data_IF_330436847100
#
_entry.id   IF_330436847100
#
_cell.length_a   1.000
_cell.length_b   1.000
_cell.length_c   1.000
_cell.angle_alpha   90.00
_cell.angle_beta   90.00
_cell.angle_gamma   90.00
#
_symmetry.space_group_name_H-M   'P 1'
#
loop_
_entity.id
_entity.type
_entity.pdbx_description
1 polymer ?
#
# COMPACT_ATOMS: atom_id res chain seq x y z
N UNK A 1 17.53 9.10 21.67
CA UNK A 1 17.28 7.89 23.19
C UNK A 1 18.53 6.82 22.82
N UNK A 2 19.01 6.53 23.59
CA UNK A 2 20.51 5.31 23.54
C UNK A 2 19.19 4.33 23.20
N UNK A 3 19.35 3.62 22.05
CA UNK A 3 19.12 2.23 21.35
C UNK A 3 19.16 1.29 22.59
N UNK A 4 18.05 0.21 22.91
CA UNK A 4 17.92 -0.72 24.16
C UNK A 4 18.81 -1.66 23.23
N UNK A 5 20.33 -2.01 24.29
CA UNK A 5 20.61 -3.09 23.94
C UNK A 5 20.31 -4.53 23.38
N UNK A 6 21.30 -4.50 22.23
CA UNK A 6 21.03 -6.16 21.85
C UNK A 6 20.89 -7.14 22.67
N UNK A 7 19.74 -8.37 23.22
CA UNK A 7 19.22 -8.45 24.29
C UNK A 7 19.66 -10.01 23.57
N UNK A 8 20.49 -11.20 23.65
CA UNK A 8 21.00 -12.44 23.09
C UNK A 8 19.77 -13.51 24.24
N UNK A 9 18.82 -12.93 25.30
CA UNK A 9 18.08 -13.95 25.47
C UNK A 9 17.17 -13.80 24.73
N UNK A 10 16.17 -12.96 24.37
CA UNK A 10 15.14 -12.89 23.43
C UNK A 10 15.13 -13.18 21.92
N UNK A 11 16.25 -13.27 21.68
CA UNK A 11 16.85 -14.13 20.46
C UNK A 11 16.72 -15.59 20.32
N UNK A 12 17.27 -16.35 21.85
CA UNK A 12 17.28 -17.84 22.33
C UNK A 12 15.65 -17.75 22.78
N UNK A 13 14.69 -17.05 23.11
CA UNK A 13 13.43 -17.08 23.52
C UNK A 13 12.51 -17.36 22.03
N UNK A 14 13.14 -16.67 20.96
CA UNK A 14 12.59 -16.77 19.75
C UNK A 14 13.29 -18.03 19.34
N UNK A 15 14.04 -18.35 19.37
CA UNK A 15 14.66 -19.53 18.33
C UNK A 15 13.50 -20.58 19.47
N UNK A 16 13.72 -20.75 20.55
CA UNK A 16 12.77 -21.80 21.47
C UNK A 16 11.36 -21.80 20.96
N UNK A 17 10.67 -20.59 20.57
CA UNK A 17 9.53 -20.24 19.88
C UNK A 17 9.13 -21.17 18.85
N UNK A 18 9.87 -20.89 18.20
CA UNK A 18 10.24 -21.39 16.84
C UNK A 18 10.10 -23.09 16.28
N UNK A 19 11.12 -23.19 17.73
CA UNK A 19 10.92 -25.18 17.93
C UNK A 19 9.80 -25.55 18.65
N UNK A 20 8.94 -24.70 19.14
CA UNK A 20 7.80 -25.08 19.38
C UNK A 20 6.58 -25.09 18.95
N UNK A 21 6.67 -24.45 17.94
CA UNK A 21 5.48 -23.96 17.04
C UNK A 21 5.18 -25.05 15.93
N UNK A 22 6.40 -26.21 16.11
CA UNK A 22 6.03 -27.10 15.35
C UNK A 22 4.92 -28.47 15.36
N UNK A 23 3.49 -27.58 14.60
CA UNK A 23 3.04 -28.41 13.71
C UNK A 23 2.90 -28.88 12.69
N UNK A 24 3.90 -28.99 12.01
CA UNK A 24 4.67 -29.15 10.62
C UNK A 24 5.67 -30.46 11.01
N UNK A 25 5.44 -31.58 10.29
CA UNK A 25 6.84 -32.34 10.20
C UNK A 25 7.99 -31.97 10.18
N UNK A 26 8.90 -32.68 11.04
CA UNK A 26 10.41 -32.24 10.85
C UNK A 26 10.74 -32.01 9.35
N UNK A 27 10.63 -32.88 8.36
CA UNK A 27 10.90 -33.01 7.23
C UNK A 27 9.97 -32.20 5.95
N UNK A 28 8.93 -31.57 7.02
CA UNK A 28 8.14 -30.15 6.11
C UNK A 28 9.09 -29.02 6.54
N UNK A 29 9.85 -28.92 7.27
CA UNK A 29 10.56 -27.82 8.15
C UNK A 29 11.72 -27.53 6.99
N UNK A 30 12.08 -29.33 7.12
CA UNK A 30 13.66 -29.14 6.30
C UNK A 30 13.57 -28.85 4.95
N UNK A 31 12.39 -29.31 4.54
CA UNK A 31 12.18 -28.92 3.21
C UNK A 31 12.11 -27.66 2.72
N UNK A 32 11.45 -26.83 3.40
CA UNK A 32 10.88 -25.33 3.54
C UNK A 32 12.46 -24.79 3.88
N UNK A 33 13.36 -25.00 4.99
CA UNK A 33 14.90 -24.84 4.73
C UNK A 33 15.53 -24.97 3.49
N UNK A 34 15.12 -25.84 3.01
CA UNK A 34 16.09 -26.03 1.66
C UNK A 34 15.86 -25.00 0.70
N UNK A 35 14.75 -24.71 0.26
CA UNK A 35 14.87 -23.23 -0.34
C UNK A 35 14.41 -23.82 -1.88
N UNK A 36 14.80 -25.39 -2.27
CA UNK A 36 14.56 -26.10 -3.32
C UNK A 36 13.05 -26.60 -3.75
N UNK A 37 12.74 -26.49 -5.46
CA UNK A 37 11.75 -27.15 -5.65
C UNK A 37 11.53 -28.46 -5.17
N UNK A 38 12.50 -29.58 -5.42
CA UNK A 38 12.88 -30.94 -5.16
C UNK A 38 12.42 -31.16 -3.45
N UNK A 39 12.89 -30.12 -2.77
CA UNK A 39 12.60 -30.67 -1.19
C UNK A 39 11.14 -30.53 -0.66
N UNK A 40 10.56 -29.58 -1.59
CA UNK A 40 9.16 -29.14 -1.44
C UNK A 40 8.27 -30.50 -2.05
N UNK A 41 8.90 -30.45 -3.35
CA UNK A 41 8.24 -32.40 -4.24
C UNK A 41 8.31 -33.35 -2.93
N UNK A 42 9.55 -33.66 -2.12
CA UNK A 42 9.73 -34.49 -1.42
C UNK A 42 8.70 -34.41 -0.36
N UNK A 43 8.53 -32.94 0.33
CA UNK A 43 7.96 -32.85 1.60
C UNK A 43 6.69 -33.14 0.93
N UNK A 44 5.80 -33.48 -0.13
CA UNK A 44 4.30 -33.33 -0.72
C UNK A 44 3.32 -32.31 -1.03
N UNK A 45 4.44 -31.00 -0.73
CA UNK A 45 3.79 -29.98 -1.24
C UNK A 45 3.61 -29.63 -2.86
N UNK A 46 2.49 -29.01 -3.25
CA UNK A 46 2.84 -28.40 -4.91
C UNK A 46 4.28 -27.54 -4.74
N UNK A 47 4.80 -27.53 -5.94
CA UNK A 47 5.49 -26.74 -6.63
C UNK A 47 5.14 -25.22 -6.48
N UNK A 48 3.54 -24.93 -7.02
CA UNK A 48 3.34 -23.81 -7.03
C UNK A 48 1.53 -23.88 -6.13
N UNK A 49 1.66 -22.96 -5.80
CA UNK A 49 0.73 -22.92 -4.56
C UNK A 49 -0.55 -22.45 -5.26
N UNK A 50 -2.17 -23.03 -5.41
CA UNK A 50 -3.17 -21.77 -5.32
C UNK A 50 -3.20 -21.54 -4.37
N UNK A 51 -4.71 -20.11 -4.60
CA UNK A 51 -5.20 -19.58 -3.81
C UNK A 51 -6.37 -20.46 -3.17
N UNK A 52 -6.95 -21.31 -3.88
CA UNK A 52 -7.77 -22.44 -2.97
C UNK A 52 -6.92 -23.43 -2.08
N UNK A 53 -5.65 -24.06 -2.45
CA UNK A 53 -4.94 -24.76 -1.58
C UNK A 53 -3.96 -24.52 -0.70
N UNK A 54 -3.56 -22.36 -0.40
CA UNK A 54 -3.77 -22.05 0.74
C UNK A 54 -4.55 -21.50 1.51
N UNK A 55 -6.05 -21.53 1.07
CA UNK A 55 -7.12 -21.69 1.82
C UNK A 55 -7.77 -23.11 2.52
N UNK A 56 -7.34 -23.90 2.15
CA UNK A 56 -7.59 -24.85 2.76
C UNK A 56 -6.57 -25.29 3.83
N UNK A 57 -5.23 -24.81 3.96
CA UNK A 57 -4.55 -24.76 4.80
C UNK A 57 -4.63 -24.07 5.37
N UNK A 58 -5.41 -22.76 5.59
CA UNK A 58 -6.00 -22.03 6.50
C UNK A 58 -6.82 -22.62 7.68
N UNK A 59 -7.89 -23.20 6.74
CA UNK A 59 -8.90 -23.75 7.60
C UNK A 59 -8.70 -24.75 8.34
N UNK A 60 -7.64 -25.70 7.56
CA UNK A 60 -7.18 -26.69 8.62
C UNK A 60 -6.47 -25.95 10.17
N UNK A 61 -6.71 -24.79 10.29
CA UNK A 61 -6.34 -24.54 11.70
C UNK A 61 -4.79 -24.29 12.18
N UNK A 62 -3.85 -24.01 10.97
CA UNK A 62 -2.83 -24.08 10.98
C UNK A 62 -2.58 -22.44 10.61
N UNK A 63 -3.56 -21.66 10.68
CA UNK A 63 -3.60 -20.28 10.40
C UNK A 63 -3.48 -19.26 11.79
N UNK A 64 -3.43 -19.96 12.85
CA UNK A 64 -3.44 -19.20 14.89
C UNK A 64 -2.00 -19.16 14.99
N UNK A 65 -0.80 -19.47 13.89
CA UNK A 65 0.64 -19.28 14.94
C UNK A 65 1.19 -18.36 13.39
N UNK A 66 1.22 -17.16 13.84
CA UNK A 66 1.96 -15.65 13.39
C UNK A 66 3.39 -16.53 12.76
N UNK A 67 3.94 -16.74 13.31
CA UNK A 67 5.44 -16.90 13.28
C UNK A 67 5.31 -17.94 12.25
N UNK A 68 5.00 -19.33 11.76
CA UNK A 68 4.89 -20.06 10.60
C UNK A 68 4.71 -19.39 9.69
N UNK A 69 3.63 -18.50 9.81
CA UNK A 69 2.47 -17.41 8.55
C UNK A 69 3.89 -16.64 7.88
N UNK A 70 4.37 -15.65 8.55
CA UNK A 70 5.68 -15.22 7.98
C UNK A 70 6.69 -15.89 7.49
N UNK A 71 7.39 -16.43 8.39
CA UNK A 71 8.08 -17.86 6.85
C UNK A 71 7.47 -18.13 5.96
N UNK A 72 6.41 -18.84 6.34
CA UNK A 72 5.89 -19.29 4.52
C UNK A 72 6.17 -18.21 3.90
N UNK A 73 5.12 -17.17 4.33
CA UNK A 73 5.23 -15.89 2.88
C UNK A 73 6.96 -15.51 2.25
N UNK A 74 7.77 -15.03 3.34
CA UNK A 74 9.03 -14.81 3.20
C UNK A 74 9.76 -16.25 1.92
N UNK A 75 9.31 -17.78 2.27
CA UNK A 75 9.95 -18.55 1.54
C UNK A 75 9.46 -19.31 -0.02
N UNK A 76 8.25 -18.40 -0.11
CA UNK A 76 7.08 -18.72 -1.12
C UNK A 76 7.13 -17.65 -1.97
N UNK A 77 7.84 -16.19 -2.03
CA UNK A 77 8.43 -14.99 -2.29
C UNK A 77 8.68 -15.46 -3.90
N UNK A 78 9.76 -16.19 -3.86
CA UNK A 78 10.48 -17.12 -4.72
C UNK A 78 10.06 -18.41 -5.83
N UNK A 79 8.86 -18.65 -5.28
CA UNK A 79 8.32 -19.49 -5.98
C UNK A 79 7.30 -19.13 -7.28
N UNK A 80 7.25 -17.52 -7.56
CA UNK A 80 6.17 -17.55 -8.92
C UNK A 80 5.20 -17.82 -9.15
N UNK A 81 4.61 -17.77 -7.83
CA UNK A 81 3.04 -17.57 -8.18
C UNK A 81 2.35 -16.30 -8.33
N UNK A 82 3.11 -15.12 -8.15
CA UNK A 82 2.61 -13.96 -7.35
C UNK A 82 2.26 -13.66 -8.52
N UNK A 83 2.70 -13.09 -9.75
CA UNK A 83 2.68 -12.79 -10.99
C UNK A 83 0.50 -12.48 -10.94
N UNK A 84 0.06 -14.20 -11.25
CA UNK A 84 -1.31 -14.42 -11.22
C UNK A 84 -1.60 -12.95 -10.14
N UNK A 85 -1.51 -13.54 -8.99
CA UNK A 85 -2.63 -12.50 -8.01
C UNK A 85 -2.34 -11.37 -7.94
N UNK A 86 -1.39 -10.57 -8.39
CA UNK A 86 -1.14 -9.23 -8.65
C UNK A 86 -1.59 -8.61 -9.95
N UNK A 87 -1.86 -9.56 -10.86
CA UNK A 87 -1.85 -9.10 -12.33
C UNK A 87 -3.83 -8.54 -12.04
N UNK A 88 -3.38 -6.81 -13.12
CA UNK A 88 -4.75 -6.21 -13.32
C UNK A 88 -4.65 -5.53 -11.75
N UNK A 89 -3.57 -5.50 -10.85
CA UNK A 89 -3.83 -5.00 -9.91
C UNK A 89 -3.29 -3.27 -9.59
N UNK A 90 -3.67 -2.16 -8.48
CA UNK A 90 -2.99 -0.80 -8.97
C UNK A 90 -2.46 -0.92 -7.45
N UNK A 91 -1.15 -0.29 -7.55
CA UNK A 91 -0.14 0.16 -6.64
C UNK A 91 -0.37 1.62 -6.72
N UNK A 92 -1.48 1.85 -5.06
CA UNK A 92 -1.66 3.75 -5.15
C UNK A 92 -0.45 4.00 -4.42
N UNK A 93 0.45 3.82 -3.44
CA UNK A 93 1.30 4.45 -3.29
C UNK A 93 3.07 3.19 -3.51
N UNK A 94 4.18 3.88 -4.46
CA UNK A 94 4.84 3.34 -4.47
C UNK A 94 5.98 4.62 -4.57
N UNK A 95 7.20 4.61 -4.28
CA UNK A 95 8.58 5.45 -4.00
C UNK A 95 9.91 4.94 -4.53
N UNK A 96 9.60 5.84 -5.66
CA UNK A 96 11.15 5.54 -6.56
C UNK A 96 11.71 6.38 -6.87
N UNK A 97 12.96 6.18 -7.59
CA UNK A 97 14.20 6.99 -7.79
C UNK A 97 13.28 7.57 -9.21
N UNK A 98 14.28 9.03 -9.98
CA UNK A 98 14.78 9.74 -8.61
C UNK A 98 13.49 10.31 -7.81
N UNK A 99 14.41 10.29 -6.51
CA UNK A 99 13.76 11.07 -5.44
C UNK A 99 15.05 12.06 -4.33
N UNK A 100 14.82 12.68 -3.11
CA UNK A 100 15.31 13.52 -2.76
C UNK A 100 16.41 12.39 -1.98
N UNK A 101 15.83 11.11 -1.61
CA UNK A 101 16.51 10.11 -0.86
C UNK A 101 16.75 9.02 -1.91
N UNK A 102 17.50 8.05 -1.38
CA UNK A 102 18.24 6.77 -2.12
C UNK A 102 16.94 5.81 -2.28
N UNK A 103 16.54 5.20 -3.38
CA UNK A 103 15.31 4.69 -3.10
C UNK A 103 16.06 3.01 -3.92
N UNK A 104 15.36 2.10 -3.28
CA UNK A 104 16.09 0.40 -4.10
C UNK A 104 15.24 0.61 -5.50
N UNK A 105 14.66 1.15 -6.51
CA UNK A 105 13.85 1.07 -7.75
C UNK A 105 13.83 2.50 -8.34
N UNK A 106 14.43 2.54 -9.60
CA UNK A 106 14.28 3.34 -10.34
C UNK A 106 12.54 2.86 -11.39
N UNK A 107 12.30 4.24 -11.35
CA UNK A 107 10.82 4.35 -12.27
C UNK A 107 10.36 3.73 -13.19
N UNK A 108 11.11 4.21 -14.07
CA UNK A 108 11.45 3.39 -15.33
C UNK A 108 11.38 1.45 -15.40
N UNK A 109 12.72 1.12 -14.61
CA UNK A 109 12.94 -0.07 -14.07
C UNK A 109 11.59 -0.74 -13.75
N UNK A 110 11.01 -0.11 -12.63
CA UNK A 110 9.42 -0.74 -11.79
C UNK A 110 8.71 -0.38 -12.71
N UNK A 111 8.61 0.21 -13.99
CA UNK A 111 7.08 0.51 -14.89
C UNK A 111 7.61 -0.76 -15.57
N UNK A 112 8.78 -1.25 -16.43
CA UNK A 112 9.12 -2.36 -17.33
C UNK A 112 8.56 -4.00 -16.04
N UNK A 113 8.95 -3.62 -14.97
CA UNK A 113 8.49 -4.87 -14.32
C UNK A 113 7.01 -4.72 -13.98
N UNK A 114 6.21 -4.13 -13.68
CA UNK A 114 4.84 -3.87 -13.52
C UNK A 114 4.33 -4.36 -14.27
N UNK A 115 4.88 -4.10 -16.05
CA UNK A 115 3.82 -4.02 -17.11
C UNK A 115 4.41 -5.66 -17.50
N UNK A 116 5.22 -6.00 -16.86
CA UNK A 116 5.85 -7.52 -16.77
C UNK A 116 4.49 -8.33 -16.54
N UNK A 117 4.67 -8.14 -15.02
CA UNK A 117 3.68 -8.52 -14.07
C UNK A 117 2.08 -8.18 -14.63
N UNK A 118 1.72 -7.53 -15.67
CA UNK A 118 0.73 -6.91 -15.95
C UNK A 118 -0.35 -6.67 -15.09
N UNK A 119 0.36 -5.81 -13.81
CA UNK A 119 -0.81 -4.66 -13.16
C UNK A 119 -0.81 -3.67 -14.08
N UNK A 120 -1.73 -3.16 -13.78
CA UNK A 120 -2.67 -2.00 -14.37
C UNK A 120 -2.34 -1.18 -14.37
N UNK A 121 -2.26 -0.01 -13.30
CA UNK A 121 -1.16 0.99 -12.66
C UNK A 121 -0.49 1.09 -11.61
N UNK A 122 0.09 1.85 -11.19
CA UNK A 122 0.96 2.61 -10.15
C UNK A 122 0.75 4.09 -9.76
N UNK A 123 0.68 4.07 -8.85
CA UNK A 123 1.25 6.00 -8.64
C UNK A 123 2.54 5.94 -7.78
N UNK A 124 3.36 6.87 -8.64
CA UNK A 124 4.96 7.11 -8.02
C UNK A 124 5.02 8.03 -7.04
N UNK A 125 5.38 8.20 -5.79
CA UNK A 125 5.30 9.18 -4.90
C UNK A 125 6.39 9.73 -4.24
N UNK A 126 6.99 10.94 -4.53
CA UNK A 126 7.79 11.40 -3.40
C UNK A 126 7.28 12.32 -2.19
N UNK A 127 8.18 12.39 -1.40
CA UNK A 127 7.95 13.08 -0.06
C UNK A 127 8.00 14.69 -0.33
N UNK A 128 8.37 15.50 -1.28
CA UNK A 128 8.35 16.97 -1.24
C UNK A 128 7.96 17.20 -3.11
N UNK A 129 8.44 16.45 -3.75
CA UNK A 129 8.28 16.71 -5.06
C UNK A 129 7.07 16.10 -5.82
N UNK A 130 6.38 16.67 -7.04
CA UNK A 130 5.68 16.40 -8.11
C UNK A 130 5.83 15.05 -8.58
N UNK A 131 5.48 13.89 -9.06
CA UNK A 131 6.00 12.98 -9.38
C UNK A 131 5.65 12.52 -10.90
N UNK A 132 4.32 13.57 -11.47
CA UNK A 132 3.63 12.99 -12.57
C UNK A 132 4.45 13.47 -13.83
N UNK A 133 5.72 14.27 -13.98
CA UNK A 133 6.77 14.36 -15.27
C UNK A 133 7.64 12.75 -14.88
N UNK A 134 7.94 12.62 -14.02
CA UNK A 134 8.85 11.60 -13.99
C UNK A 134 7.79 10.03 -14.62
N UNK A 135 6.50 9.66 -14.18
CA UNK A 135 5.44 8.80 -14.32
C UNK A 135 5.50 9.11 -15.90
N UNK A 136 5.50 10.25 -16.54
CA UNK A 136 5.47 10.46 -17.57
C UNK A 136 6.23 9.85 -18.67
N UNK A 137 7.34 10.16 -18.28
CA UNK A 137 8.68 9.57 -18.64
C UNK A 137 8.55 8.01 -18.96
N UNK A 138 8.22 7.71 -17.86
CA UNK A 138 8.43 6.21 -17.73
C UNK A 138 7.13 5.37 -18.34
N UNK A 139 5.92 6.10 -18.34
CA UNK A 139 5.04 5.76 -19.58
C UNK A 139 5.69 5.50 -20.95
N UNK A 140 5.90 6.46 -21.39
CA UNK A 140 6.80 6.79 -22.92
C UNK A 140 7.56 5.66 -22.99
N UNK A 141 8.59 5.77 -22.20
CA UNK A 141 9.50 4.21 -22.26
C UNK A 141 8.65 2.57 -22.57
N UNK A 142 7.83 2.39 -21.59
CA UNK A 142 7.12 0.99 -21.50
C UNK A 142 6.20 1.43 -22.94
N UNK A 143 6.09 2.40 -23.55
CA UNK A 143 4.75 2.58 -25.07
C UNK A 143 5.49 2.23 -26.10
N UNK A 144 6.75 2.76 -25.67
CA UNK A 144 7.69 2.41 -26.36
C UNK A 144 8.23 0.96 -26.90
N UNK A 145 8.61 0.64 -25.52
CA UNK A 145 9.08 -1.05 -25.60
C UNK A 145 7.59 -2.02 -26.14
N UNK A 146 6.55 -1.75 -26.40
CA UNK A 146 4.97 -2.09 -26.46
C UNK A 146 5.42 -2.30 -27.91
N UNK A 147 5.56 -1.32 -28.54
CA UNK A 147 5.76 -0.94 -29.80
C UNK A 147 6.15 -1.99 -30.59
N UNK A 148 7.85 -2.01 -29.83
CA UNK A 148 8.58 -2.51 -30.78
C UNK A 148 9.04 -4.04 -30.16
N UNK A 149 7.72 -4.69 -29.83
CA UNK A 149 7.80 -6.32 -29.28
C UNK A 149 8.46 -6.55 -27.91
N UNK A 150 8.71 -5.23 -27.49
CA UNK A 150 9.74 -6.08 -26.24
C UNK A 150 8.62 -6.19 -25.25
N UNK A 151 7.60 -5.87 -24.98
CA UNK A 151 6.80 -6.12 -24.20
C UNK A 151 5.16 -6.03 -24.69
N UNK A 152 4.53 -6.94 -23.76
CA UNK A 152 3.07 -7.39 -24.07
C UNK A 152 2.23 -6.71 -23.85
N UNK A 153 2.45 -5.85 -22.88
CA UNK A 153 1.22 -4.50 -22.28
C UNK A 153 2.15 -3.52 -21.80
N UNK A 154 2.01 -2.29 -21.54
CA UNK A 154 2.19 -1.26 -20.98
C UNK A 154 1.35 -1.03 -19.59
N UNK A 155 1.95 -1.03 -18.27
CA UNK A 155 1.56 -0.74 -17.16
C UNK A 155 1.37 1.00 -16.92
N UNK A 156 0.03 1.24 -16.72
CA UNK A 156 -0.03 2.94 -16.32
C UNK A 156 0.56 3.57 -15.06
N UNK A 157 1.77 4.39 -15.99
CA UNK A 157 2.43 4.82 -14.80
C UNK A 157 1.75 6.44 -14.07
N UNK A 158 1.59 6.27 -13.37
CA UNK A 158 0.57 7.25 -13.08
C UNK A 158 1.38 8.31 -11.54
N UNK A 159 1.89 9.90 -11.61
CA UNK A 159 2.37 10.25 -10.72
C UNK A 159 1.79 10.99 -10.00
N UNK A 160 1.99 11.50 -8.55
CA UNK A 160 1.16 12.45 -7.87
C UNK A 160 1.87 13.78 -7.85
N UNK A 161 0.45 14.76 -7.54
CA UNK A 161 0.85 16.29 -7.33
C UNK A 161 0.91 16.82 -5.91
N UNK A 162 2.05 17.15 -5.45
CA UNK A 162 2.18 17.14 -3.66
C UNK A 162 2.19 18.68 -3.63
N UNK A 163 0.81 18.85 -3.11
CA UNK A 163 0.66 20.39 -2.63
C UNK A 163 1.63 20.43 -1.29
N UNK A 164 2.39 20.57 -1.58
CA UNK A 164 3.76 20.69 0.10
C UNK A 164 4.34 22.41 0.41
N UNK A 165 4.02 23.19 -0.82
CA UNK A 165 4.10 24.26 -0.44
C UNK A 165 3.21 25.65 -0.57
N UNK A 166 2.07 25.53 -1.26
CA UNK A 166 0.50 26.01 -1.13
C UNK A 166 -0.30 24.85 -1.91
N UNK A 167 -1.62 25.65 -0.86
CA UNK A 167 -2.67 24.68 -1.43
C UNK A 167 -3.82 26.15 -2.72
N UNK A 168 -3.04 26.68 -3.22
CA UNK A 168 -3.21 27.69 -4.39
C UNK A 168 -4.57 27.10 -5.48
N UNK A 169 -5.74 27.19 -5.51
CA UNK A 169 -6.43 26.50 -6.22
C UNK A 169 -5.80 26.41 -8.32
N UNK A 170 -5.27 27.66 -8.52
CA UNK A 170 -5.07 27.69 -9.58
C UNK A 170 -3.49 26.44 -10.08
N UNK A 171 -3.06 26.19 -8.91
CA UNK A 171 -2.43 24.79 -9.14
C UNK A 171 -3.20 23.36 -10.18
N UNK A 172 -4.70 23.34 -9.52
CA UNK A 172 -5.20 22.21 -10.05
C UNK A 172 -5.79 22.01 -11.41
N UNK A 173 -5.90 23.54 -11.78
CA UNK A 173 -6.18 23.95 -13.29
C UNK A 173 -5.21 24.03 -14.34
N UNK A 174 -3.61 23.62 -13.65
CA UNK A 174 -2.67 23.66 -14.55
C UNK A 174 -2.63 22.21 -14.57
N UNK A 175 -2.54 21.21 -13.29
CA UNK A 175 -1.98 19.62 -13.33
C UNK A 175 -3.20 19.12 -13.99
N UNK A 176 -4.28 19.58 -14.26
CA UNK A 176 -5.61 18.73 -14.90
C UNK A 176 -5.54 18.28 -16.08
N UNK A 177 -4.29 19.10 -16.74
CA UNK A 177 -4.23 18.58 -18.38
C UNK A 177 -3.45 17.61 -18.82
N UNK A 178 -2.18 17.09 -17.43
CA UNK A 178 -1.63 16.31 -17.30
C UNK A 178 -1.96 14.40 -17.49
N UNK A 179 -1.77 13.59 -18.54
CA UNK A 179 -2.86 12.45 -18.40
C UNK A 179 -2.01 11.47 -17.71
N UNK A 180 -1.07 11.60 -17.09
CA UNK A 180 -0.54 10.63 -15.67
C UNK A 180 -0.67 11.44 -14.56
N UNK A 181 -1.77 12.33 -14.42
CA UNK A 181 -1.52 13.17 -12.81
C UNK A 181 -2.71 11.29 -12.37
N UNK A 182 -1.86 10.84 -11.03
CA UNK A 182 -2.42 9.72 -10.12
C UNK A 182 -3.67 10.46 -9.19
N UNK A 183 -3.41 12.19 -9.03
CA UNK A 183 -3.31 12.45 -8.05
C UNK A 183 -3.06 13.87 -7.08
N UNK A 184 -3.67 14.27 -6.29
CA UNK A 184 -3.07 15.64 -5.87
C UNK A 184 -2.98 15.03 -4.12
N UNK A 185 -1.99 15.24 -3.49
CA UNK A 185 -1.79 15.38 -1.77
C UNK A 185 -1.47 16.45 -0.85
N UNK A 186 -2.44 16.34 -0.16
CA UNK A 186 -2.36 17.73 0.93
C UNK A 186 -1.00 17.04 2.22
N UNK A 187 0.01 17.24 1.83
CA UNK A 187 1.44 16.46 2.43
C UNK A 187 1.30 17.44 3.88
N UNK A 188 0.60 18.31 4.03
CA UNK A 188 1.25 19.24 5.69
C UNK A 188 0.19 18.92 6.77
N UNK A 189 -0.29 17.64 6.28
CA UNK A 189 -1.26 16.92 7.50
C UNK A 189 -0.20 16.11 8.57
N UNK A 190 1.11 15.83 7.34
CA UNK A 190 1.47 14.60 7.96
C UNK A 190 2.19 15.39 9.31
N UNK A 191 2.49 16.27 9.32
CA UNK A 191 3.27 16.57 11.18
C UNK A 191 2.55 17.25 11.84
N UNK A 192 1.01 16.95 11.67
CA UNK A 192 0.24 17.69 12.61
C UNK A 192 0.19 19.39 12.91
N UNK A 193 0.40 19.62 11.84
CA UNK A 193 0.22 21.53 11.68
C UNK A 193 1.03 22.35 12.43
N UNK A 194 2.00 21.65 13.65
CA UNK A 194 2.48 22.30 13.89
C UNK A 194 4.20 22.70 13.42
N UNK A 195 4.12 21.96 12.59
CA UNK A 195 5.85 22.23 11.85
C UNK A 195 5.49 22.77 10.69
N UNK A 196 4.36 22.82 9.77
CA UNK A 196 3.67 23.31 9.00
C UNK A 196 3.69 24.75 9.28
N UNK A 197 4.27 25.98 8.06
CA UNK A 197 3.69 27.03 8.05
C UNK A 197 2.13 27.86 7.88
N UNK A 198 2.10 28.62 8.35
CA UNK A 198 0.21 29.13 8.41
C UNK A 198 -0.47 28.82 7.10
N UNK A 199 0.30 28.77 6.29
CA UNK A 199 -0.31 28.83 4.85
C UNK A 199 -0.30 27.28 4.10
N UNK A 200 -0.06 26.21 4.51
CA UNK A 200 -0.01 24.69 4.50
C UNK A 200 -1.14 23.94 5.20
N UNK A 201 -1.55 25.19 6.28
CA UNK A 201 -3.21 24.14 6.91
C UNK A 201 -4.34 23.78 6.07
N UNK A 202 -4.25 22.74 6.41
CA UNK A 202 -6.15 22.87 5.65
C UNK A 202 -7.58 22.80 6.54
N UNK A 203 -7.07 23.70 7.40
CA UNK A 203 -7.94 23.68 8.66
C UNK A 203 -7.57 25.34 9.28
N UNK A 204 -8.79 26.32 8.91
CA UNK A 204 -8.33 27.87 9.82
C UNK A 204 -8.17 27.44 11.27
N UNK A 205 -8.16 28.69 12.29
CA UNK A 205 -7.67 28.94 13.26
C UNK A 205 -8.87 27.93 14.43
N UNK A 206 -10.07 28.24 13.75
CA UNK A 206 -11.64 27.56 14.01
C UNK A 206 -11.95 26.02 13.66
N UNK A 207 -10.63 25.61 13.09
CA UNK A 207 -10.68 24.09 12.90
C UNK A 207 -11.83 23.70 11.67
N UNK A 208 -12.04 24.65 10.95
CA UNK A 208 -12.91 24.24 10.08
C UNK A 208 -12.13 24.16 8.61
N UNK A 209 -12.64 23.72 7.74
CA UNK A 209 -11.55 23.54 5.92
C UNK A 209 -11.38 25.22 5.90
N UNK A 210 -10.18 25.12 5.63
CA UNK A 210 -9.47 26.54 4.78
C UNK A 210 -10.56 26.89 3.22
N UNK A 211 -11.40 27.84 2.83
CA UNK A 211 -11.54 28.50 2.14
C UNK A 211 -10.67 27.51 0.67
N UNK A 212 -9.74 27.71 1.09
CA UNK A 212 -8.52 27.76 -0.40
C UNK A 212 -8.49 25.84 -0.79
N UNK A 213 -8.55 25.28 0.24
CA UNK A 213 -8.52 23.62 0.45
C UNK A 213 -9.75 23.31 -0.07
N UNK A 214 -11.39 23.99 0.51
CA UNK A 214 -12.53 23.54 -0.58
C UNK A 214 -12.50 23.84 -1.51
N UNK A 215 -11.89 24.98 -2.20
CA UNK A 215 -12.03 25.16 -3.79
C UNK A 215 -10.74 24.19 -4.05
N UNK A 216 -9.90 23.65 -3.99
CA UNK A 216 -9.17 22.67 -4.50
C UNK A 216 -9.75 21.68 -4.46
N UNK A 217 -10.65 21.17 -3.48
CA UNK A 217 -11.54 19.59 -3.70
C UNK A 217 -12.51 19.99 -4.50
N UNK A 218 -13.19 21.17 -4.49
CA UNK A 218 -14.03 21.21 -5.37
C UNK A 218 -13.70 21.20 -6.46
N UNK A 219 -12.62 21.45 -7.27
CA UNK A 219 -11.85 21.31 -8.20
C UNK A 219 -11.52 19.70 -8.89
N UNK A 220 -10.87 19.04 -7.80
CA UNK A 220 -10.44 17.90 -7.87
C UNK A 220 -12.05 17.28 -8.38
N UNK A 221 -12.71 17.53 -7.59
CA UNK A 221 -14.08 16.82 -7.56
C UNK A 221 -14.61 17.14 -9.60
N UNK A 222 -14.46 18.45 -9.74
CA UNK A 222 -14.77 18.71 -11.60
C UNK A 222 -14.16 18.01 -12.25
N UNK A 223 -12.56 17.53 -12.12
CA UNK A 223 -11.62 17.76 -12.81
C UNK A 223 -11.73 15.71 -13.13
N UNK A 224 -12.14 15.40 -12.20
CA UNK A 224 -11.89 13.70 -11.42
C UNK A 224 -10.71 13.19 -11.45
N UNK A 225 -9.50 14.41 -10.44
CA UNK A 225 -8.76 13.85 -9.52
C UNK A 225 -9.34 13.93 -8.46
N UNK A 226 -8.30 12.29 -8.02
CA UNK A 226 -8.57 11.76 -7.19
C UNK A 226 -7.47 12.67 -5.61
N UNK A 227 -8.30 13.29 -5.03
CA UNK A 227 -7.66 13.69 -4.02
C UNK A 227 -7.05 12.86 -2.32
N UNK A 228 -5.64 12.88 -1.82
CA UNK A 228 -4.68 12.64 -0.91
C UNK A 228 -4.76 12.96 -0.24
N UNK A 229 -4.72 12.64 1.52
CA UNK A 229 -4.60 13.11 2.51
C UNK A 229 -4.74 12.51 3.79
N UNK A 230 -3.64 12.84 4.32
CA UNK A 230 -3.21 12.19 5.92
C UNK A 230 -1.68 11.70 5.57
N UNK A 231 -1.36 11.10 7.19
CA UNK A 231 -0.61 10.44 7.14
C UNK A 231 0.09 10.22 8.65
N UNK A 232 0.31 9.30 9.38
CA UNK A 232 0.99 8.83 10.26
C UNK A 232 0.22 9.59 11.81
N UNK A 233 -0.17 10.71 11.34
CA UNK A 233 -0.36 11.77 12.68
C UNK A 233 -2.28 12.36 12.64
N UNK A 234 -2.60 11.65 11.81
CA UNK A 234 -4.01 11.86 11.35
C UNK A 234 -5.23 11.26 12.05
N UNK A 235 -6.00 11.91 12.67
CA UNK A 235 -7.04 11.17 13.70
C UNK A 235 -8.62 11.01 12.24
N UNK A 236 -9.24 10.08 13.12
CA UNK A 236 -10.67 10.35 12.84
C UNK A 236 -11.15 11.79 12.89
N UNK A 237 -11.04 12.63 13.98
CA UNK A 237 -11.51 14.02 14.02
C UNK A 237 -11.11 14.93 12.64
N UNK A 238 -9.82 14.28 13.07
CA UNK A 238 -9.17 15.28 11.17
C UNK A 238 -9.72 15.07 10.13
N UNK A 239 -9.56 13.60 9.90
CA UNK A 239 -10.25 13.59 8.74
C UNK A 239 -11.95 13.89 7.96
N UNK A 240 -12.42 13.88 9.28
CA UNK A 240 -13.84 13.33 8.96
C UNK A 240 -14.24 15.02 8.60
N UNK A 241 -13.54 16.32 8.43
CA UNK A 241 -14.70 17.50 8.06
C UNK A 241 -14.24 17.32 6.72
N UNK A 242 -13.24 16.93 6.06
CA UNK A 242 -12.75 17.01 4.93
C UNK A 242 -13.16 15.78 3.86
N UNK A 243 -13.51 14.51 4.78
CA UNK A 243 -14.37 13.26 3.83
C UNK A 243 -16.07 13.88 3.80
N UNK A 244 -16.41 15.07 4.56
CA UNK A 244 -17.89 15.38 4.71
C UNK A 244 -18.06 16.44 3.35
N UNK A 245 -17.04 17.57 3.63
CA UNK A 245 -16.86 17.89 2.77
C UNK A 245 -16.61 17.07 0.96
N UNK A 246 -15.48 16.43 0.84
CA UNK A 246 -15.36 15.46 -0.25
C UNK A 246 -16.61 14.93 -0.91
N UNK A 247 -17.88 14.37 -0.18
CA UNK A 247 -18.62 13.53 0.24
C UNK A 247 -19.75 14.43 -1.08
N UNK A 248 -20.22 15.97 -0.25
CA UNK A 248 -20.69 16.79 -0.47
C UNK A 248 -20.24 17.11 -1.78
N UNK A 249 -18.87 17.54 -2.48
CA UNK A 249 -18.70 18.22 -3.86
C UNK A 249 -18.73 16.65 -4.83
N UNK A 250 -18.76 15.29 -4.43
CA UNK A 250 -18.39 14.32 -4.95
C UNK A 250 -16.68 13.99 -5.57
N UNK A 251 -15.83 14.56 -4.83
CA UNK A 251 -14.89 14.26 -5.26
C UNK A 251 -14.19 12.98 -4.26
N UNK A 252 -13.42 12.00 -4.86
CA UNK A 252 -12.60 10.81 -4.06
C UNK A 252 -11.77 11.09 -3.24
N UNK A 253 -11.81 10.83 -2.02
CA UNK A 253 -11.04 11.10 -1.00
C UNK A 253 -10.10 9.88 -0.83
N UNK A 254 -8.86 9.78 -0.61
CA UNK A 254 -8.20 8.93 0.14
C UNK A 254 -7.26 9.08 1.25
N UNK A 255 -7.64 8.40 2.88
CA UNK A 255 -6.89 8.70 4.01
C UNK A 255 -6.10 7.65 3.25
N UNK A 256 -5.01 8.63 3.50
CA UNK A 256 -3.62 7.47 3.31
C UNK A 256 -3.02 7.53 4.85
N UNK A 257 -2.29 6.38 4.70
CA UNK A 257 -2.17 5.55 5.90
C UNK A 257 -3.10 5.46 7.03
N UNK A 258 -4.39 5.07 6.41
CA UNK A 258 -5.67 5.16 7.89
C UNK A 258 -5.40 3.88 8.13
N UNK A 259 -4.62 2.82 8.67
CA UNK A 259 -4.50 1.78 9.22
C UNK A 259 -3.52 2.35 10.78
N UNK A 260 -3.94 1.51 11.89
CA UNK A 260 -2.82 1.73 12.66
C UNK A 260 -1.10 1.20 12.08
N UNK A 261 -0.41 2.49 12.49
CA UNK A 261 0.62 2.25 12.33
C UNK A 261 1.86 1.66 13.43
N UNK A 262 1.10 1.47 14.21
CA UNK A 262 1.51 0.46 15.94
C UNK A 262 0.42 0.35 16.65
N UNK A 263 0.66 -0.83 17.65
CA UNK A 263 -0.45 -1.28 18.03
C UNK A 263 -1.22 -0.01 19.38
N UNK A 264 -0.55 0.72 19.70
CA UNK A 264 -0.57 2.10 20.74
C UNK A 264 -1.23 3.36 19.93
N UNK A 265 -1.43 3.23 18.69
CA UNK A 265 -1.98 4.06 18.21
C UNK A 265 -3.25 3.89 17.43
N UNK A 266 -4.15 4.64 18.84
CA UNK A 266 -5.92 4.52 18.26
C UNK A 266 -5.92 5.94 17.28
N UNK A 267 -6.22 5.73 15.93
CA UNK A 267 -6.45 6.74 14.94
C UNK A 267 -7.93 6.98 14.94
N UNK A 268 -8.92 5.77 14.57
CA UNK A 268 -10.32 5.80 14.70
C UNK A 268 -10.69 3.97 15.44
N UNK A 269 -11.62 4.28 15.76
CA UNK A 269 -12.52 2.61 15.93
C UNK A 269 -13.04 2.17 14.49
N UNK A 270 -13.31 1.18 14.70
CA UNK A 270 -13.78 0.48 13.44
C UNK A 270 -14.69 0.83 13.09
N UNK A 271 -16.19 1.48 14.01
CA UNK A 271 -17.24 2.22 13.58
C UNK A 271 -17.47 3.55 12.62
N UNK A 272 -15.34 4.39 13.32
CA UNK A 272 -15.41 5.73 12.88
C UNK A 272 -15.07 5.03 11.35
N UNK A 273 -14.27 4.32 10.95
CA UNK A 273 -13.37 3.54 9.76
C UNK A 273 -15.08 3.50 8.73
N UNK A 274 -15.87 3.11 9.39
CA UNK A 274 -17.49 2.92 8.44
C UNK A 274 -17.90 3.68 8.53
N UNK A 275 -17.50 4.84 9.26
CA UNK A 275 -18.50 6.32 9.42
C UNK A 275 -17.81 7.08 7.94
N UNK A 276 -16.56 7.06 7.69
CA UNK A 276 -15.56 7.19 6.63
C UNK A 276 -16.31 6.74 5.39
N UNK A 277 -16.52 5.40 5.52
CA UNK A 277 -16.23 4.53 3.69
C UNK A 277 -18.09 5.34 3.92
N UNK A 278 -19.29 5.37 4.67
CA UNK A 278 -20.12 5.68 4.34
C UNK A 278 -20.35 6.89 3.46
N UNK A 279 -19.18 7.77 3.83
CA UNK A 279 -18.97 9.29 2.94
C UNK A 279 -18.12 9.06 2.23
N UNK A 280 -17.77 7.94 1.15
CA UNK A 280 -16.99 7.39 0.11
C UNK A 280 -15.87 7.73 0.37
N UNK A 281 -15.26 8.23 1.76
CA UNK A 281 -13.63 7.98 1.65
C UNK A 281 -13.05 6.56 1.60
N UNK A 282 -12.02 6.91 1.07
CA UNK A 282 -11.37 5.41 0.91
C UNK A 282 -10.00 5.68 2.05
N UNK A 283 -9.68 3.95 2.66
CA UNK A 283 -8.95 3.79 3.27
C UNK A 283 -7.63 3.31 3.13
N UNK A 284 -6.51 3.66 3.04
CA UNK A 284 -5.25 3.13 2.84
C UNK A 284 -4.76 2.34 3.93
N UNK A 285 -4.11 1.10 3.43
CA UNK A 285 -3.35 0.45 4.46
C UNK A 285 -2.04 -0.18 3.72
N UNK A 286 -0.64 0.15 4.54
CA UNK A 286 0.31 0.28 3.85
C UNK A 286 1.27 -1.29 4.12
N UNK A 287 1.71 -1.89 3.00
CA UNK A 287 2.61 -3.23 3.09
C UNK A 287 3.72 -3.22 3.95
N UNK A 288 4.21 -1.81 3.83
CA UNK A 288 6.12 -1.82 4.57
C UNK A 288 5.32 -1.68 6.28
N UNK A 289 4.00 -1.44 6.74
CA UNK A 289 3.67 -1.30 8.27
C UNK A 289 3.05 -2.90 8.66
N UNK A 290 2.72 -3.47 7.45
CA UNK A 290 2.07 -4.81 8.06
C UNK A 290 3.29 -5.80 7.88
N UNK A 291 3.93 -5.95 6.66
CA UNK A 291 5.12 -6.96 6.31
C UNK A 291 6.64 -6.65 7.21
N UNK A 292 7.46 -7.57 7.81
CA UNK A 292 8.40 -6.92 8.72
C UNK A 292 9.18 -6.27 7.91
N UNK A 293 10.03 -5.85 8.70
CA UNK A 293 11.17 -4.55 7.77
C UNK A 293 12.29 -4.71 8.84
N UNK A 294 13.28 -4.57 8.56
CA UNK A 294 14.30 -4.31 9.55
C UNK A 294 14.54 -2.94 10.42
N UNK A 295 14.01 -2.40 10.30
CA UNK A 295 13.89 -0.67 10.67
C UNK A 295 12.59 -0.39 11.13
N UNK A 296 11.68 -0.91 10.58
CA UNK A 296 10.12 -0.27 11.40
C UNK A 296 9.40 -2.07 11.51
N UNK A 297 9.39 -1.87 13.09
CA UNK A 297 9.02 -3.27 13.59
C UNK A 297 7.75 -2.65 13.87
N UNK A 298 6.51 -2.50 13.14
CA UNK A 298 5.15 -1.52 13.19
C UNK A 298 4.53 -1.85 13.64
N UNK A 299 3.18 -3.20 13.03
CA UNK A 299 2.46 -3.65 13.24
C UNK A 299 2.59 -5.16 13.76
N UNK A 300 1.86 -5.90 14.45
CA UNK A 300 1.94 -7.33 14.23
C UNK A 300 1.09 -7.07 13.29
N UNK A 301 1.51 -8.32 11.91
CA UNK A 301 0.66 -8.37 11.29
C UNK A 301 -0.86 -8.89 11.27
N UNK A 302 -1.28 -9.67 12.04
CA UNK A 302 -2.30 -10.05 13.01
C UNK A 302 -3.61 -9.13 12.94
N UNK A 303 -2.90 -7.76 13.30
CA UNK A 303 -3.86 -6.69 13.65
C UNK A 303 -3.79 -5.90 12.18
N UNK A 304 -2.55 -5.42 11.46
CA UNK A 304 -2.87 -5.21 10.81
C UNK A 304 -4.27 -5.64 9.30
N UNK A 305 -3.55 -7.31 8.92
CA UNK A 305 -4.58 -7.99 8.30
C UNK A 305 -5.72 -7.98 9.25
N UNK A 306 -5.73 -8.10 9.99
CA UNK A 306 -7.20 -8.18 11.21
C UNK A 306 -7.84 -6.75 11.10
N UNK A 307 -7.62 -5.88 10.84
CA UNK A 307 -8.05 -4.59 10.54
C UNK A 307 -8.73 -4.49 9.02
N UNK A 308 -8.12 -4.95 8.35
CA UNK A 308 -8.67 -4.97 7.12
C UNK A 308 -9.87 -5.58 6.66
N UNK A 309 -9.79 -7.47 7.82
CA UNK A 309 -10.94 -7.95 7.73
C UNK A 309 -12.39 -7.07 8.72
N UNK A 310 -12.12 -6.49 10.01
CA UNK A 310 -13.20 -5.84 10.73
C UNK A 310 -13.54 -4.64 9.69
N UNK A 311 -13.06 -3.47 9.40
CA UNK A 311 -12.80 -2.79 8.59
C UNK A 311 -13.86 -3.01 7.09
N UNK A 312 -13.54 -4.22 6.34
CA UNK A 312 -14.11 -4.78 5.32
C UNK A 312 -13.59 -4.15 4.47
N UNK A 313 -13.49 -5.31 3.35
CA UNK A 313 -12.66 -4.65 1.77
C UNK A 313 -13.45 -3.41 1.12
N UNK A 314 -14.77 -3.18 1.40
CA UNK A 314 -15.45 -2.15 0.37
C UNK A 314 -14.18 -0.49 1.16
N UNK A 315 -13.93 0.28 -0.01
CA UNK A 315 -13.20 1.39 0.22
C UNK A 315 -12.02 1.28 0.99
N UNK A 316 -11.56 -0.09 1.13
CA UNK A 316 -10.27 -0.15 1.55
C UNK A 316 -9.16 -0.55 0.47
N UNK A 317 -7.96 -0.05 0.39
CA UNK A 317 -7.31 0.43 -0.85
C UNK A 317 -5.45 -0.06 -0.12
N UNK A 318 -5.18 -1.40 -0.29
CA UNK A 318 -3.36 -1.64 -0.15
C UNK A 318 -2.71 -1.00 -0.89
N UNK A 319 -1.49 -0.83 -0.45
CA UNK A 319 -0.23 0.22 -1.11
C UNK A 319 0.79 -0.63 -0.54
N UNK A 320 1.91 -0.37 -1.58
CA UNK A 320 3.50 -0.63 -0.83
C UNK A 320 3.78 0.64 0.30
N UNK A 321 3.74 1.10 -0.11
CA UNK A 321 4.55 2.65 -0.03
C UNK A 321 6.40 2.28 0.19
N UNK A 322 6.54 1.50 -1.14
CA UNK A 322 7.66 0.65 -1.27
C UNK A 322 9.02 1.43 -1.41
N UNK A 323 9.59 0.48 -2.15
CA UNK A 323 10.57 1.31 -2.81
C UNK A 323 11.92 1.98 -1.78
N UNK A 324 11.66 1.83 -0.61
CA UNK A 324 12.68 2.55 0.58
C UNK A 324 13.70 1.06 0.41
N UNK A 325 14.86 1.44 0.99
CA UNK A 325 16.03 0.64 0.65
C UNK A 325 16.12 -0.28 1.44
N UNK A 326 15.63 -0.39 2.57
CA UNK A 326 15.36 -1.43 3.53
C UNK A 326 13.91 -2.45 3.30
N UNK A 327 13.35 -2.28 2.35
CA UNK A 327 11.91 -2.73 2.00
C UNK A 327 12.57 -3.91 0.47
N UNK A 328 14.03 -3.17 0.12
CA UNK A 328 14.24 -4.22 -1.30
C UNK A 328 13.14 -3.81 -2.70
N UNK A 329 12.70 -4.79 -3.46
CA UNK A 329 12.27 -4.57 -4.15
C UNK A 329 10.50 -3.90 -4.32
N UNK A 330 10.77 -3.00 -5.09
CA UNK A 330 8.82 -2.33 -4.16
C UNK A 330 7.99 -3.52 -4.86
N UNK A 331 8.12 -4.42 -5.76
CA UNK A 331 6.98 -5.15 -6.90
C UNK A 331 7.55 -6.40 -5.89
N UNK A 332 8.40 -6.92 -5.51
CA UNK A 332 8.32 -8.15 -4.18
C UNK A 332 7.90 -7.71 -3.17
N UNK A 333 7.61 -6.66 -3.00
CA UNK A 333 7.07 -6.22 -1.58
C UNK A 333 5.28 -6.08 -1.69
N UNK A 334 4.84 -5.67 -2.96
CA UNK A 334 3.45 -6.01 -3.38
C UNK A 334 3.69 -7.71 -3.33
N UNK A 335 4.08 -8.22 -3.99
CA UNK A 335 3.56 -9.65 -3.84
C UNK A 335 3.66 -10.35 -2.80
N UNK A 336 4.74 -9.91 -1.76
CA UNK A 336 4.37 -9.99 -0.22
C UNK A 336 3.30 -9.94 0.66
N UNK A 337 2.72 -8.52 0.15
CA UNK A 337 1.58 -8.24 0.74
C UNK A 337 0.55 -8.47 0.29
N UNK A 338 -0.48 -8.95 -1.34
CA UNK A 338 -1.36 -9.62 -1.86
C UNK A 338 -0.73 -11.58 -0.97
N UNK A 339 0.11 -12.02 -0.72
CA UNK A 339 0.33 -13.14 -0.34
C UNK A 339 0.28 -13.82 1.19
N UNK A 340 0.62 -12.28 1.94
CA UNK A 340 0.09 -12.20 3.25
C UNK A 340 -1.52 -11.80 3.45
N UNK A 341 -2.10 -11.36 2.66
CA UNK A 341 -3.72 -11.14 2.53
C UNK A 341 -4.47 -12.96 2.71
N UNK A 342 -3.87 -13.48 1.72
CA UNK A 342 -3.78 -14.58 1.25
C UNK A 342 -3.78 -15.80 2.14
N UNK A 343 -2.40 -15.78 3.31
CA UNK A 343 -2.31 -16.58 3.80
C UNK A 343 -3.04 -16.48 5.44
N UNK A 344 -3.17 -15.37 5.68
CA UNK A 344 -4.23 -14.52 6.36
C UNK A 344 -6.03 -15.26 6.62
N UNK A 345 -6.13 -15.14 4.96
CA UNK A 345 -7.15 -16.16 4.50
C UNK A 345 -8.28 -15.18 4.76
N UNK A 346 -7.96 -13.62 3.87
CA UNK A 346 -8.63 -13.05 3.28
C UNK A 346 -9.29 -13.51 2.02
N UNK A 347 -10.68 -13.35 1.62
CA UNK A 347 -11.37 -13.97 0.92
C UNK A 347 -10.62 -13.26 -0.95
N UNK A 348 -10.65 -14.06 -1.98
CA UNK A 348 -9.89 -13.66 -3.01
C UNK A 348 -11.06 -12.70 -3.29
N UNK A 349 -12.06 -12.71 -3.94
CA UNK A 349 -12.75 -11.54 -4.06
C UNK A 349 -12.53 -10.52 -3.13
N UNK A 350 -11.85 -10.34 -2.00
CA UNK A 350 -12.37 -9.06 -1.50
C UNK A 350 -10.71 -8.14 -1.55
N UNK A 351 -9.89 -9.29 -1.67
CA UNK A 351 -8.36 -9.55 -2.59
C UNK A 351 -8.72 -8.29 -3.39
N UNK A 352 -9.14 -8.97 -4.76
CA UNK A 352 -9.15 -8.08 -5.42
C UNK A 352 -10.57 -6.99 -5.67
N UNK A 353 -11.22 -6.96 -5.00
CA UNK A 353 -11.44 -5.53 -4.56
C UNK A 353 -10.78 -4.38 -4.21
N UNK A 354 -10.39 -5.01 -3.27
CA UNK A 354 -9.40 -3.81 -2.45
C UNK A 354 -8.07 -3.50 -3.52
N UNK A 355 -7.75 -4.34 -3.95
CA UNK A 355 -6.65 -4.42 -4.90
C UNK A 355 -6.76 -3.69 -6.64
N UNK A 356 -7.53 -3.91 -6.74
CA UNK A 356 -8.35 -3.89 -8.48
C UNK A 356 -9.77 -2.99 -8.28
N UNK A 357 -10.58 -3.49 -8.24
CA UNK A 357 -11.76 -2.31 -7.60
C UNK A 357 -11.83 -1.51 -7.39
N UNK A 358 -11.34 -1.12 -5.84
CA UNK A 358 -11.05 0.14 -5.20
C UNK A 358 -10.31 1.26 -5.79
N UNK A 359 -9.36 0.82 -5.80
CA UNK A 359 -8.59 1.69 -6.66
C UNK A 359 -8.58 1.98 -8.02
N UNK A 360 -9.37 1.37 -8.66
CA UNK A 360 -9.64 1.87 -10.28
C UNK A 360 -10.64 2.77 -10.52
N UNK A 361 -11.79 2.53 -9.37
CA UNK A 361 -13.17 3.23 -8.85
C UNK A 361 -12.33 4.91 -8.55
N UNK A 362 -11.44 4.88 -7.43
CA UNK A 362 -10.21 5.79 -6.74
C UNK A 362 -10.00 6.46 -7.37
N UNK A 363 -9.47 5.93 -8.52
CA UNK A 363 -8.30 6.84 -9.85
C UNK A 363 -9.51 7.28 -10.76
N UNK A 364 -10.71 7.18 -10.90
CA UNK A 364 -11.69 7.42 -12.25
C UNK A 364 -11.32 6.66 -12.96
N UNK A 365 -11.05 5.29 -13.58
CA UNK A 365 -10.01 5.05 -14.45
C UNK A 365 -11.24 3.43 -15.48
N UNK A 366 -12.10 3.58 -14.90
CA UNK A 366 -13.74 3.06 -15.54
C UNK A 366 -14.75 4.04 -15.78
N UNK A 367 -14.43 5.01 -15.96
CA UNK A 367 -15.47 6.02 -16.04
C UNK A 367 -15.11 7.11 -17.20
#
# INVERSE_FOLDING_TARGET
>A
MPGKAYNPKLFEQERDHHERFNGLPKEAIEAYRSVTKEGRAKAGYPAKWTYDQLWEIRKAGRSGQVGHFIYEMFYDIHMGVEDEFIENSIDTQVRLYPDYVPRANDIIEYAIKASKAKMRAFISQDHFFPTVGQAWGAQQRVDEMVRDGQLEYACRCLGAHILAWSHHPDQINLISKYPNLGGILFWCQTYGGKNCGPDLRIYDEHGKLDSEVKEVVRLCAQYKIPVMSGHATMTYEHILPLAQYASEVGAHLLWMHAAPWTAMEERATIEQYKDLIRLGCYLQVDANKVLPSIVWPMIDPNQGLGWMVEVGPDHVIPCTDGGQPFFGDALDCWRMFVRAMIHFGIKKEDIKTMIQTNPAKFLYLDE
#
